data_IF_753606477989
#
_entry.id   IF_753606477989
#
_cell.length_a   1.000
_cell.length_b   1.000
_cell.length_c   1.000
_cell.angle_alpha   90.00
_cell.angle_beta   90.00
_cell.angle_gamma   90.00
#
_symmetry.space_group_name_H-M   'P 1'
#
loop_
_entity.id
_entity.type
_entity.pdbx_description
1 polymer ?
#
# COMPACT_ATOMS: atom_id res chain seq x y z
N UNK A 1 9.36 39.61 41.17
CA UNK A 1 8.20 38.13 40.90
C UNK A 1 7.68 38.31 39.88
N UNK A 2 6.92 39.28 39.20
CA UNK A 2 6.69 39.08 37.39
C UNK A 2 7.73 38.93 36.54
N UNK A 3 8.68 39.52 36.33
CA UNK A 3 9.89 39.09 35.65
C UNK A 3 10.42 37.63 35.27
N UNK A 4 10.41 37.07 36.77
CA UNK A 4 10.42 35.45 36.24
C UNK A 4 9.26 34.63 36.42
N UNK A 5 7.92 34.70 36.18
CA UNK A 5 6.91 34.86 35.59
C UNK A 5 6.53 34.58 34.18
N UNK A 6 7.24 36.32 33.54
CA UNK A 6 7.70 36.31 32.19
C UNK A 6 8.76 35.28 31.60
N UNK A 7 9.94 35.14 32.04
CA UNK A 7 10.97 34.81 31.64
C UNK A 7 10.17 32.95 31.46
N UNK A 8 9.56 32.49 32.29
CA UNK A 8 9.29 31.07 32.43
C UNK A 8 7.85 30.76 31.10
N UNK A 9 6.91 31.61 30.93
CA UNK A 9 6.00 32.13 29.99
C UNK A 9 7.17 31.76 28.39
N UNK A 10 7.92 32.78 28.20
CA UNK A 10 8.80 33.07 27.12
C UNK A 10 9.63 31.18 26.52
N UNK A 11 9.79 31.09 27.73
CA UNK A 11 10.54 29.49 28.08
C UNK A 11 9.54 28.26 27.41
N UNK A 12 8.30 28.53 28.00
CA UNK A 12 7.25 27.63 27.51
C UNK A 12 6.64 27.90 25.97
N UNK A 13 6.46 28.89 25.82
CA UNK A 13 6.07 29.27 24.50
C UNK A 13 7.43 28.44 23.63
N UNK A 14 8.43 28.85 23.80
CA UNK A 14 9.36 28.26 23.32
C UNK A 14 9.80 27.01 22.59
N UNK A 15 9.11 25.87 23.89
CA UNK A 15 9.13 25.44 23.89
C UNK A 15 8.39 23.93 23.23
N UNK A 16 7.26 25.39 23.67
CA UNK A 16 5.65 24.65 22.83
C UNK A 16 5.84 25.18 20.80
N UNK A 17 6.53 26.12 20.82
CA UNK A 17 6.78 26.58 19.14
C UNK A 17 7.64 25.57 18.64
N UNK A 18 8.60 24.87 19.14
CA UNK A 18 9.55 23.89 19.05
C UNK A 18 9.12 22.11 18.79
N UNK A 19 8.24 22.33 19.81
CA UNK A 19 7.45 20.92 19.99
C UNK A 19 6.23 20.54 18.77
N UNK A 20 5.38 21.85 18.08
CA UNK A 20 4.81 21.82 17.14
C UNK A 20 5.34 21.87 15.51
N UNK A 21 6.40 22.34 15.73
CA UNK A 21 7.14 22.02 14.50
C UNK A 21 7.81 20.25 14.36
N UNK A 22 8.17 20.13 15.78
CA UNK A 22 8.38 18.74 15.32
C UNK A 22 7.42 18.15 15.03
N UNK A 23 6.14 18.16 15.80
CA UNK A 23 5.01 17.50 15.29
C UNK A 23 4.60 17.64 13.85
N UNK A 24 4.77 18.96 13.52
CA UNK A 24 4.54 18.97 11.77
C UNK A 24 5.36 18.27 10.67
N UNK A 25 6.28 18.14 11.18
CA UNK A 25 7.86 17.59 10.18
C UNK A 25 7.02 16.15 10.54
N UNK A 26 7.26 15.65 11.58
CA UNK A 26 6.66 13.92 11.87
C UNK A 26 5.42 13.65 11.46
N UNK A 27 4.79 14.49 11.18
CA UNK A 27 2.89 14.26 10.56
C UNK A 27 3.40 14.40 8.67
N UNK A 28 3.83 15.44 8.49
CA UNK A 28 4.55 14.94 7.13
C UNK A 28 5.14 14.35 6.54
N UNK A 29 6.45 13.45 7.41
CA UNK A 29 7.02 12.39 6.88
C UNK A 29 5.72 11.30 7.29
N UNK A 30 4.72 11.01 7.84
CA UNK A 30 4.18 9.91 8.13
C UNK A 30 2.89 10.18 6.92
N UNK A 31 2.41 11.18 6.37
CA UNK A 31 1.80 11.61 5.50
C UNK A 31 2.69 10.86 3.89
N UNK A 32 3.36 11.28 3.97
CA UNK A 32 4.14 10.94 2.82
C UNK A 32 4.29 9.22 2.98
N UNK A 33 5.10 8.27 3.69
CA UNK A 33 5.10 7.19 3.90
C UNK A 33 4.10 6.08 3.84
N UNK A 34 2.56 6.81 4.33
CA UNK A 34 1.38 6.76 3.82
C UNK A 34 0.79 6.59 2.83
N UNK A 35 1.15 7.65 2.03
CA UNK A 35 0.88 7.67 0.36
C UNK A 35 2.00 6.66 -0.59
N UNK A 36 3.02 6.76 -0.25
CA UNK A 36 3.93 5.35 -0.33
C UNK A 36 3.59 4.18 -0.14
N UNK A 37 3.47 3.79 0.83
CA UNK A 37 2.74 2.54 1.01
C UNK A 37 1.00 2.22 0.63
N UNK A 38 0.20 3.34 0.25
CA UNK A 38 -1.09 3.10 -0.34
C UNK A 38 -0.49 2.66 -2.27
N UNK A 39 0.03 3.44 -2.66
CA UNK A 39 0.83 3.43 -3.95
C UNK A 39 1.41 2.17 -4.69
N UNK A 40 1.99 1.15 -3.38
CA UNK A 40 2.61 -0.04 -3.49
C UNK A 40 1.43 -0.92 -3.23
N UNK A 41 0.47 -0.86 -2.77
CA UNK A 41 -0.36 -1.38 -2.40
C UNK A 41 -1.14 -1.84 -3.53
N UNK A 42 -1.96 -0.77 -4.63
CA UNK A 42 -2.36 -0.44 -5.28
C UNK A 42 -2.06 -1.36 -6.56
N UNK A 43 -0.12 -0.80 -6.82
CA UNK A 43 0.49 -1.49 -7.80
C UNK A 43 0.73 -3.40 -7.55
N UNK A 44 0.40 -3.93 -6.48
CA UNK A 44 0.50 -5.10 -6.12
C UNK A 44 -0.97 -5.86 -6.40
N UNK A 45 -2.03 -5.25 -5.93
CA UNK A 45 -3.42 -5.34 -6.66
C UNK A 45 -3.61 -5.23 -7.80
N UNK A 46 -3.16 -4.42 -8.80
CA UNK A 46 -2.85 -4.73 -9.84
C UNK A 46 -2.07 -6.09 -10.31
N UNK A 47 -1.02 -6.15 -10.12
CA UNK A 47 -0.48 -7.33 -10.34
C UNK A 47 -0.74 -8.73 -9.93
N UNK A 48 -1.97 -8.74 -9.03
CA UNK A 48 -3.03 -9.42 -8.75
C UNK A 48 -3.50 -10.45 -9.47
N UNK A 49 -4.68 -9.04 -10.27
CA UNK A 49 -5.45 -9.52 -10.99
C UNK A 49 -5.03 -9.72 -12.14
N UNK A 50 -3.71 -8.90 -12.43
CA UNK A 50 -3.32 -9.46 -13.41
C UNK A 50 -2.65 -11.15 -13.74
N UNK A 51 -2.70 -11.67 -12.76
CA UNK A 51 -1.87 -12.97 -12.17
C UNK A 51 -3.32 -13.54 -12.33
N UNK A 52 -4.14 -13.10 -11.83
CA UNK A 52 -5.35 -14.30 -11.81
C UNK A 52 -6.02 -14.59 -13.59
N UNK A 53 -6.28 -13.51 -14.23
CA UNK A 53 -6.04 -13.47 -15.01
C UNK A 53 -5.52 -14.98 -16.40
N UNK A 54 -4.52 -14.45 -15.87
CA UNK A 54 -3.73 -15.46 -16.50
C UNK A 54 -3.88 -16.47 -16.27
N UNK A 55 -4.01 -17.05 -15.08
CA UNK A 55 -4.15 -18.18 -14.20
C UNK A 55 -5.34 -18.63 -15.00
N UNK A 56 -6.44 -18.26 -14.78
CA UNK A 56 -7.95 -18.46 -15.36
C UNK A 56 -8.06 -18.70 -16.83
N UNK A 57 -7.16 -18.07 -17.72
CA UNK A 57 -6.71 -18.14 -19.31
C UNK A 57 -5.85 -19.87 -19.22
N UNK A 58 -4.90 -19.62 -18.46
CA UNK A 58 -4.34 -21.07 -18.28
C UNK A 58 -5.32 -22.13 -18.38
N UNK A 59 -5.85 -21.85 -16.71
CA UNK A 59 -7.02 -23.07 -16.84
C UNK A 59 -8.18 -23.34 -18.04
N UNK A 60 -9.08 -22.31 -18.12
CA UNK A 60 -9.94 -22.67 -19.68
C UNK A 60 -8.96 -23.72 -20.57
N UNK A 61 -7.47 -23.30 -21.01
CA UNK A 61 -6.60 -23.81 -22.34
C UNK A 61 -6.68 -25.09 -21.74
N UNK A 62 -5.94 -25.55 -20.54
CA UNK A 62 -5.64 -27.03 -20.22
C UNK A 62 -7.28 -27.65 -20.59
N UNK A 63 -8.36 -27.32 -19.87
CA UNK A 63 -9.40 -28.09 -20.12
C UNK A 63 -10.04 -28.35 -21.39
N UNK A 64 -9.60 -27.22 -22.40
CA UNK A 64 -9.84 -27.08 -23.95
C UNK A 64 -8.55 -28.42 -24.73
N UNK A 65 -7.80 -28.86 -24.10
CA UNK A 65 -6.58 -29.79 -24.31
C UNK A 65 -7.15 -31.04 -24.20
N UNK A 66 -7.94 -31.10 -22.63
CA UNK A 66 -8.05 -31.92 -22.51
C UNK A 66 -9.29 -32.82 -22.72
N UNK A 67 -10.17 -32.09 -23.22
CA UNK A 67 -11.25 -32.32 -23.77
C UNK A 67 -10.92 -32.54 -25.37
N UNK A 68 -10.03 -32.14 -25.95
CA UNK A 68 -9.63 -32.46 -27.30
C UNK A 68 -9.02 -33.78 -27.03
N UNK A 69 -8.10 -34.32 -26.49
CA UNK A 69 -7.29 -35.52 -26.36
C UNK A 69 -8.35 -36.55 -25.69
N UNK A 70 -9.42 -36.29 -25.01
CA UNK A 70 -10.34 -36.77 -24.42
C UNK A 70 -11.40 -37.73 -26.00
N UNK A 71 -11.92 -36.31 -26.44
CA UNK A 71 -12.45 -36.61 -28.00
C UNK A 71 -11.75 -37.53 -29.14
N UNK A 72 -10.30 -37.02 -29.35
CA UNK A 72 -9.59 -37.90 -29.80
C UNK A 72 -9.21 -39.34 -29.52
N UNK A 73 -9.08 -39.66 -28.26
CA UNK A 73 -9.11 -40.78 -27.79
C UNK A 73 -10.46 -41.57 -28.30
N UNK A 74 -12.03 -41.06 -28.38
CA UNK A 74 -12.87 -41.98 -28.35
C UNK A 74 -13.40 -41.99 -29.46
N UNK A 75 -12.50 -41.33 -30.77
CA UNK A 75 -12.56 -41.22 -32.09
C UNK A 75 -11.69 -43.04 -32.66
N UNK A 76 -10.91 -43.01 -32.04
CA UNK A 76 -9.88 -44.31 -32.14
C UNK A 76 -10.77 -45.95 -31.72
N UNK A 77 -11.23 -45.85 -30.51
CA UNK A 77 -11.95 -46.75 -30.11
C UNK A 77 -13.49 -47.54 -30.28
#
# INVERSE_FOLDING_TARGET
MLEASLSQLEKLVADLVQQNQDLQNTNSTLAEALKQARDDNDSLQLSLLEQEEKQGATAARIQALVDRATSASAVDA
#
